data_IF_036647300646
#
_entry.id   IF_036647300646
#
_cell.length_a   1.000
_cell.length_b   1.000
_cell.length_c   1.000
_cell.angle_alpha   90.00
_cell.angle_beta   90.00
_cell.angle_gamma   90.00
#
_symmetry.space_group_name_H-M   'P 1'
#
loop_
_entity.id
_entity.type
_entity.pdbx_description
1 polymer ?
#
# COMPACT_ATOMS: atom_id res chain seq x y z
N UNK A 1 31.70 2.43 21.37
CA UNK A 1 30.80 1.31 21.38
C UNK A 1 30.82 0.43 20.03
N UNK A 2 30.75 -0.66 20.68
CA UNK A 2 30.35 -1.63 19.34
C UNK A 2 29.15 -1.80 19.03
N UNK A 3 28.55 -1.64 17.86
CA UNK A 3 27.34 -2.00 17.82
C UNK A 3 26.85 -3.28 17.20
N UNK A 4 25.88 -4.11 17.68
CA UNK A 4 25.70 -4.82 18.09
C UNK A 4 24.32 -5.71 16.51
N UNK A 5 24.66 -6.85 15.61
CA UNK A 5 23.77 -7.21 14.87
C UNK A 5 22.39 -6.95 15.66
N UNK A 6 21.03 -6.90 15.26
CA UNK A 6 19.82 -7.41 15.58
C UNK A 6 19.27 -8.57 14.25
N UNK A 7 19.12 -9.74 14.95
CA UNK A 7 18.59 -9.92 16.25
C UNK A 7 20.46 -10.51 16.28
N UNK A 8 21.08 -10.59 17.50
CA UNK A 8 22.28 -10.64 18.15
C UNK A 8 22.49 -12.40 18.06
N UNK A 9 23.21 -12.99 17.18
CA UNK A 9 23.83 -14.75 17.20
C UNK A 9 24.10 -15.09 18.82
N UNK A 10 24.82 -14.12 19.56
CA UNK A 10 25.45 -14.58 20.44
C UNK A 10 24.62 -14.40 21.84
N UNK A 11 23.31 -13.89 21.58
CA UNK A 11 22.26 -14.06 22.74
C UNK A 11 21.16 -15.27 22.34
N UNK A 12 20.90 -14.76 21.30
CA UNK A 12 19.93 -16.12 20.67
C UNK A 12 19.90 -17.63 21.81
N UNK A 13 21.53 -18.23 21.50
CA UNK A 13 21.69 -19.27 22.60
C UNK A 13 21.84 -18.68 24.21
N UNK A 14 21.92 -17.73 24.33
CA UNK A 14 22.68 -17.40 26.06
C UNK A 14 21.21 -16.27 26.32
N UNK A 15 20.45 -16.39 26.02
CA UNK A 15 19.44 -15.59 26.53
C UNK A 15 18.57 -16.10 27.91
N UNK A 16 19.07 -16.82 28.68
CA UNK A 16 18.39 -17.06 30.04
C UNK A 16 19.73 -16.89 30.66
N UNK A 17 21.02 -16.56 30.78
CA UNK A 17 22.12 -16.82 31.23
C UNK A 17 22.61 -15.24 31.89
N UNK A 18 22.06 -14.81 32.59
CA UNK A 18 22.64 -13.45 33.36
C UNK A 18 23.55 -12.84 33.11
N UNK A 19 24.56 -13.81 33.40
CA UNK A 19 26.39 -13.50 33.29
C UNK A 19 26.67 -13.27 32.03
N UNK A 20 26.40 -14.53 31.32
CA UNK A 20 27.06 -14.17 29.85
C UNK A 20 26.14 -12.57 28.99
N UNK A 21 24.81 -12.58 29.51
CA UNK A 21 24.47 -10.87 29.16
C UNK A 21 25.22 -9.79 29.74
N UNK A 22 25.69 -9.79 30.75
CA UNK A 22 26.26 -8.95 31.38
C UNK A 22 27.46 -9.04 30.66
N UNK A 23 28.40 -9.96 30.96
CA UNK A 23 29.69 -9.82 30.15
C UNK A 23 29.74 -9.45 29.02
N UNK A 24 28.46 -9.69 27.54
CA UNK A 24 28.60 -9.26 26.22
C UNK A 24 28.32 -7.50 26.50
N UNK A 25 27.92 -6.85 27.52
CA UNK A 25 27.56 -5.85 27.55
C UNK A 25 28.52 -4.99 27.74
N UNK A 26 29.42 -5.42 28.67
CA UNK A 26 30.53 -4.87 29.31
C UNK A 26 31.81 -4.70 28.59
N UNK A 27 31.47 -6.06 27.50
CA UNK A 27 32.23 -5.89 26.92
C UNK A 27 32.12 -4.45 25.69
N UNK A 28 31.39 -3.77 26.15
CA UNK A 28 30.87 -2.56 25.48
C UNK A 28 30.02 -2.83 23.71
N UNK A 29 29.73 -3.57 23.82
CA UNK A 29 28.37 -3.73 22.66
C UNK A 29 26.85 -3.11 23.11
N UNK A 30 26.53 -2.39 22.12
CA UNK A 30 25.42 -1.70 22.32
C UNK A 30 24.31 -3.15 21.58
N UNK A 31 23.76 -3.93 22.87
CA UNK A 31 23.19 -5.36 22.47
C UNK A 31 21.54 -5.11 22.72
N UNK A 32 20.73 -4.63 21.86
CA UNK A 32 19.30 -4.14 22.11
C UNK A 32 18.47 -6.18 22.83
N UNK A 33 18.77 -6.95 22.60
CA UNK A 33 18.31 -8.39 22.49
C UNK A 33 18.89 -8.55 23.99
N UNK A 34 20.13 -7.93 24.58
CA UNK A 34 20.87 -8.59 25.68
C UNK A 34 20.04 -7.58 26.89
N UNK A 35 20.04 -6.40 26.62
CA UNK A 35 18.81 -5.46 27.33
C UNK A 35 17.69 -6.10 27.85
N UNK A 36 16.76 -6.54 26.05
CA UNK A 36 15.86 -7.18 26.52
C UNK A 36 15.59 -8.41 27.39
N UNK A 37 16.64 -9.18 26.69
CA UNK A 37 16.97 -10.95 27.84
C UNK A 37 16.92 -10.47 29.34
N UNK A 38 18.18 -9.34 29.68
CA UNK A 38 18.16 -9.31 30.73
C UNK A 38 16.46 -8.32 31.71
N UNK A 39 16.05 -7.31 31.01
CA UNK A 39 14.31 -7.05 31.93
C UNK A 39 13.68 -8.24 31.83
N UNK A 40 13.95 -9.70 31.30
CA UNK A 40 12.74 -10.28 31.86
C UNK A 40 13.53 -11.40 33.11
N UNK A 41 14.66 -10.98 33.06
CA UNK A 41 15.66 -12.00 34.08
C UNK A 41 15.66 -10.87 35.44
N UNK A 42 15.73 -10.03 35.42
CA UNK A 42 16.03 -9.15 36.69
C UNK A 42 14.46 -9.20 37.95
N UNK A 43 14.67 -9.35 38.78
CA UNK A 43 13.47 -9.33 39.88
C UNK A 43 13.16 -8.13 40.13
N UNK A 44 14.59 -7.23 40.58
CA UNK A 44 14.33 -5.58 40.69
C UNK A 44 13.68 -5.17 39.88
N UNK A 45 12.37 -4.21 40.34
CA UNK A 45 11.86 -2.88 39.38
C UNK A 45 12.79 -1.96 38.99
N UNK A 46 13.72 -1.71 39.51
CA UNK A 46 14.76 -0.45 39.41
C UNK A 46 15.93 -0.96 38.27
N UNK A 47 16.14 -2.10 38.45
CA UNK A 47 17.13 -2.71 37.49
C UNK A 47 16.41 -2.76 36.34
N UNK A 48 14.88 -3.61 36.67
CA UNK A 48 13.71 -3.95 35.09
C UNK A 48 13.79 -2.92 34.19
N UNK A 49 13.61 -1.42 34.76
CA UNK A 49 13.40 -0.13 34.14
C UNK A 49 14.69 0.05 33.51
N UNK A 50 15.80 0.11 34.51
CA UNK A 50 17.09 0.32 33.40
C UNK A 50 17.52 -0.22 32.83
N UNK A 51 17.35 -1.29 32.70
CA UNK A 51 17.49 -2.19 31.78
C UNK A 51 16.66 -1.82 30.05
N UNK A 52 14.94 -1.61 30.64
CA UNK A 52 14.20 -1.10 29.48
C UNK A 52 14.35 -0.10 29.12
N UNK A 53 15.00 0.99 29.84
CA UNK A 53 15.71 2.42 29.36
C UNK A 53 16.59 1.98 28.48
N UNK A 54 17.52 1.57 28.22
CA UNK A 54 18.38 1.23 27.63
C UNK A 54 18.31 0.63 26.25
N UNK A 55 17.19 -0.11 26.27
CA UNK A 55 16.49 -0.74 25.32
C UNK A 55 15.98 0.18 24.56
N UNK A 56 14.99 0.83 25.34
CA UNK A 56 14.25 1.91 24.40
C UNK A 56 15.44 3.28 23.62
N UNK A 57 16.22 3.25 24.09
CA UNK A 57 17.48 4.30 23.41
C UNK A 57 17.83 3.51 22.47
N UNK A 58 18.33 2.32 22.43
CA UNK A 58 18.72 1.52 21.26
C UNK A 58 16.99 1.36 20.34
N UNK A 59 15.74 1.26 20.61
CA UNK A 59 14.59 0.91 19.64
C UNK A 59 13.58 2.63 19.83
N UNK A 60 14.25 3.12 19.46
CA UNK A 60 13.13 4.82 19.57
C UNK A 60 11.96 4.35 18.86
N UNK A 61 11.50 3.58 17.47
CA UNK A 61 10.65 3.04 16.53
C UNK A 61 9.97 2.43 17.11
N UNK A 62 10.56 0.71 17.99
CA UNK A 62 9.67 -0.12 18.62
C UNK A 62 8.71 0.19 19.62
N UNK A 63 7.59 0.48 19.33
CA UNK A 63 6.73 1.10 20.32
C UNK A 63 5.97 0.06 21.42
N UNK A 64 6.74 -1.16 21.21
CA UNK A 64 6.64 -2.48 22.10
C UNK A 64 7.43 -2.23 23.50
N UNK A 65 8.82 -1.76 23.28
CA UNK A 65 9.77 -1.24 23.86
C UNK A 65 9.21 -0.16 24.50
N UNK A 66 8.81 1.14 23.86
CA UNK A 66 8.63 2.19 24.90
C UNK A 66 7.33 1.97 25.32
N UNK A 67 6.57 1.14 25.38
CA UNK A 67 5.31 0.79 26.27
C UNK A 67 6.09 -0.33 27.76
N UNK A 68 7.07 -1.23 27.40
CA UNK A 68 7.26 -1.61 28.61
C UNK A 68 8.19 -0.55 28.92
N UNK A 69 9.30 -0.27 27.98
CA UNK A 69 10.04 1.12 29.56
C UNK A 69 8.56 2.14 30.11
N UNK A 70 7.66 2.43 29.75
CA UNK A 70 6.66 2.85 30.68
C UNK A 70 5.97 2.48 32.02
N UNK A 71 5.98 1.51 31.77
CA UNK A 71 5.58 0.47 32.47
C UNK A 71 6.05 0.34 33.59
N UNK A 72 7.41 -0.43 33.18
CA UNK A 72 8.41 -0.11 34.25
C UNK A 72 9.06 0.85 35.35
N UNK A 73 8.67 1.85 34.46
CA UNK A 73 9.40 3.40 34.61
C UNK A 73 8.12 3.55 36.16
N UNK A 74 6.52 3.69 35.96
CA UNK A 74 5.49 3.68 36.54
C UNK A 74 5.45 2.77 37.99
N UNK A 75 6.13 1.28 37.79
CA UNK A 75 6.18 0.75 38.54
C UNK A 75 7.42 0.97 39.98
N UNK A 76 8.02 1.97 39.53
CA UNK A 76 9.13 2.70 40.41
C UNK A 76 8.65 3.91 41.29
N UNK A 77 8.01 4.81 39.89
CA UNK A 77 7.56 6.21 40.08
C UNK A 77 6.07 6.61 39.75
N UNK A 78 4.85 5.81 40.57
CA UNK A 78 3.53 5.96 40.04
C UNK A 78 3.37 6.95 40.03
N UNK A 79 3.60 8.25 40.28
CA UNK A 79 2.99 9.27 40.46
C UNK A 79 3.38 10.18 39.40
N UNK A 80 4.22 10.04 38.06
CA UNK A 80 4.65 10.93 37.31
C UNK A 80 3.49 11.09 36.09
N UNK A 81 2.90 12.05 36.48
CA UNK A 81 1.78 12.27 35.29
C UNK A 81 2.62 12.45 34.02
N UNK A 82 3.59 12.63 33.56
CA UNK A 82 4.26 12.93 32.36
C UNK A 82 4.43 11.63 31.69
N UNK A 83 4.69 10.49 32.32
CA UNK A 83 4.58 9.81 31.87
C UNK A 83 3.50 8.39 31.82
N UNK A 84 2.71 8.92 32.60
CA UNK A 84 1.19 8.46 32.38
C UNK A 84 0.87 8.81 30.89
N UNK A 85 0.27 10.22 31.15
CA UNK A 85 0.15 10.79 29.73
C UNK A 85 0.47 9.97 28.52
N UNK A 86 2.06 9.91 28.39
CA UNK A 86 2.49 9.04 27.37
C UNK A 86 2.19 7.87 27.15
N UNK A 87 1.92 7.21 28.44
CA UNK A 87 1.68 5.73 28.34
C UNK A 87 0.29 5.95 27.76
N UNK A 88 -0.79 6.80 28.36
CA UNK A 88 -2.03 6.96 27.73
C UNK A 88 -1.85 6.99 26.07
N UNK A 89 -1.46 8.25 25.92
CA UNK A 89 -1.31 8.81 24.38
C UNK A 89 -1.22 7.49 23.52
N UNK A 90 0.28 6.72 23.52
CA UNK A 90 0.31 5.45 22.40
C UNK A 90 -0.85 4.65 23.21
N UNK A 91 -1.32 3.89 23.99
CA UNK A 91 -2.05 2.74 23.90
C UNK A 91 -3.43 3.40 23.28
N UNK A 92 -3.92 4.78 23.28
CA UNK A 92 -4.89 5.79 22.70
C UNK A 92 -4.52 5.39 21.11
N UNK A 93 -3.52 5.65 20.52
CA UNK A 93 -2.97 5.37 19.57
C UNK A 93 -2.92 3.50 19.28
N UNK A 94 -2.86 3.03 20.06
CA UNK A 94 -2.82 1.65 19.20
C UNK A 94 -4.25 1.26 19.74
N UNK A 95 -5.56 1.88 20.53
CA UNK A 95 -6.66 1.42 20.21
C UNK A 95 -7.65 1.92 19.25
N UNK A 96 -6.77 2.93 18.80
CA UNK A 96 -7.52 3.89 17.50
C UNK A 96 -6.69 2.74 16.53
N UNK A 97 -5.80 2.21 16.66
CA UNK A 97 -5.34 1.42 15.24
C UNK A 97 -5.73 -0.02 14.98
N UNK A 98 -6.37 -0.32 16.44
CA UNK A 98 -6.45 -1.77 16.49
C UNK A 98 -8.43 -1.46 16.46
N UNK A 99 -9.03 -0.73 17.22
CA UNK A 99 -10.20 -0.09 16.98
C UNK A 99 -10.66 0.55 15.35
N UNK A 100 -10.22 -0.22 14.05
CA UNK A 100 -10.54 -0.25 12.68
C UNK A 100 -12.40 -0.08 13.11
N UNK A 101 -12.70 1.32 13.76
CA UNK A 101 -13.85 1.14 13.61
C UNK A 101 -14.64 1.05 12.42
N UNK A 102 -15.41 0.10 12.55
CA UNK A 102 -16.59 -0.39 11.46
C UNK A 102 -16.59 1.01 10.66
N UNK A 103 -16.75 2.20 11.64
CA UNK A 103 -17.54 3.33 11.58
C UNK A 103 -16.04 4.48 10.76
N UNK A 104 -15.17 3.96 10.28
CA UNK A 104 -14.53 4.42 9.83
C UNK A 104 -14.60 3.56 8.54
N UNK A 105 -15.68 3.50 7.82
CA UNK A 105 -15.32 3.48 6.53
C UNK A 105 -14.45 4.25 6.08
N UNK A 106 -12.96 4.12 5.40
CA UNK A 106 -12.70 4.28 4.24
C UNK A 106 -13.92 4.33 3.21
N UNK A 107 -14.16 5.84 2.61
CA UNK A 107 -15.22 5.88 1.80
C UNK A 107 -14.96 4.66 1.09
N UNK A 108 -15.61 3.48 0.44
CA UNK A 108 -14.99 2.21 -0.05
C UNK A 108 -14.18 3.49 -1.56
N UNK A 109 -13.21 3.04 -1.79
CA UNK A 109 -12.75 3.59 -2.90
C UNK A 109 -12.44 2.31 -3.74
N UNK A 110 -12.45 2.92 -4.99
CA UNK A 110 -12.21 1.70 -6.07
C UNK A 110 -10.49 1.64 -5.96
N UNK A 111 -9.97 0.43 -5.77
CA UNK A 111 -8.70 -0.17 -5.69
C UNK A 111 -7.62 0.86 -6.47
N UNK A 112 -6.82 1.02 -6.63
CA UNK A 112 -5.70 1.57 -7.46
C UNK A 112 -5.00 0.36 -8.34
N UNK A 113 -4.84 0.56 -9.40
CA UNK A 113 -4.29 -0.31 -10.64
C UNK A 113 -3.42 -1.18 -10.39
N UNK A 114 -2.39 -0.43 -9.68
CA UNK A 114 -1.58 -1.47 -9.07
C UNK A 114 -1.97 -2.33 -7.81
N UNK A 115 -2.95 -2.21 -7.45
CA UNK A 115 -3.49 -2.97 -6.17
C UNK A 115 -4.14 -4.59 -6.85
N UNK A 116 -5.02 -4.09 -7.82
CA UNK A 116 -5.36 -4.48 -8.74
C UNK A 116 -4.84 -5.75 -9.49
N UNK A 117 -3.92 -5.18 -9.91
CA UNK A 117 -2.67 -5.90 -10.33
C UNK A 117 -1.94 -6.63 -9.78
N UNK A 118 -1.58 -6.57 -8.61
CA UNK A 118 -1.17 -7.61 -7.81
C UNK A 118 -1.90 -8.90 -7.09
N UNK A 119 -3.44 -8.13 -6.79
CA UNK A 119 -4.25 -8.90 -6.62
C UNK A 119 -4.70 -10.00 -7.27
N UNK A 120 -4.32 -10.03 -8.68
CA UNK A 120 -4.94 -10.85 -10.14
C UNK A 120 -3.21 -11.62 -10.27
N UNK A 121 -2.13 -11.40 -9.06
CA UNK A 121 -1.40 -12.26 -9.26
C UNK A 121 -0.40 -11.39 -11.00
N UNK A 122 -0.68 -10.54 -11.47
CA UNK A 122 -0.15 -9.69 -12.64
C UNK A 122 1.22 -9.39 -12.38
N UNK A 123 1.08 -9.05 -11.20
CA UNK A 123 2.99 -8.60 -11.13
C UNK A 123 3.26 -8.48 -9.54
N UNK A 124 4.61 -8.48 -9.04
CA UNK A 124 4.61 -8.96 -7.66
C UNK A 124 4.60 -7.19 -6.85
N UNK A 125 4.56 -6.94 -5.93
CA UNK A 125 4.67 -5.89 -5.07
C UNK A 125 6.21 -5.07 -5.20
N UNK A 126 7.03 -5.92 -5.78
CA UNK A 126 8.52 -5.51 -5.88
C UNK A 126 8.86 -4.66 -7.15
N UNK A 127 7.77 -5.67 -8.14
CA UNK A 127 7.83 -5.20 -9.68
C UNK A 127 7.26 -3.73 -10.19
N UNK A 128 5.93 -3.80 -8.79
CA UNK A 128 5.54 -2.92 -9.09
C UNK A 128 5.81 -1.37 -8.66
N UNK A 129 7.11 -1.28 -7.85
CA UNK A 129 7.67 -0.55 -7.14
C UNK A 129 8.97 0.13 -7.76
N UNK A 130 9.73 -0.63 -8.77
CA UNK A 130 9.99 -0.40 -9.34
C UNK A 130 10.19 0.55 -10.63
N UNK A 131 8.49 0.02 -11.25
CA UNK A 131 7.58 0.82 -12.26
C UNK A 131 7.38 1.98 -11.94
N UNK A 132 6.86 2.22 -10.71
CA UNK A 132 6.97 3.62 -9.44
C UNK A 132 7.99 4.72 -9.63
N UNK A 133 9.39 3.75 -9.70
CA UNK A 133 10.27 4.36 -9.26
C UNK A 133 10.74 5.54 -10.63
N UNK A 134 10.38 4.40 -12.00
CA UNK A 134 10.90 4.93 -12.93
C UNK A 134 9.80 5.95 -13.68
N UNK A 135 8.52 5.79 -13.26
CA UNK A 135 7.19 6.43 -13.40
C UNK A 135 7.92 8.22 -12.63
N UNK A 136 8.36 8.06 -11.72
CA UNK A 136 8.62 9.57 -11.28
C UNK A 136 10.19 10.13 -11.45
N UNK A 137 10.81 9.20 -12.11
CA UNK A 137 12.30 9.95 -11.74
C UNK A 137 12.28 10.72 -13.23
N UNK A 138 11.48 11.18 -14.28
CA UNK A 138 11.54 12.07 -15.35
C UNK A 138 10.90 12.87 -15.69
N UNK A 139 11.79 13.78 -16.41
CA UNK A 139 11.05 15.50 -16.56
C UNK A 139 9.90 15.82 -17.35
N UNK A 140 9.08 15.30 -18.00
CA UNK A 140 8.26 15.17 -19.02
C UNK A 140 7.01 13.94 -18.88
N UNK A 141 5.80 14.76 -18.95
CA UNK A 141 4.44 13.25 -18.69
C UNK A 141 4.26 13.69 -20.28
N UNK A 142 4.56 12.64 -20.61
CA UNK A 142 4.23 11.89 -22.13
C UNK A 142 3.09 10.74 -22.19
N UNK A 143 2.86 10.83 -22.91
CA UNK A 143 1.43 9.48 -22.57
C UNK A 143 1.80 7.91 -22.43
N UNK A 144 3.27 8.10 -22.70
CA UNK A 144 3.93 6.55 -22.61
C UNK A 144 4.15 6.25 -20.99
N UNK A 145 4.25 7.42 -20.51
CA UNK A 145 3.98 7.17 -18.61
C UNK A 145 2.92 6.25 -18.19
N UNK A 146 2.11 6.04 -18.69
CA UNK A 146 1.04 5.55 -17.94
C UNK A 146 1.10 4.08 -17.46
N UNK A 147 0.85 4.00 -16.00
CA UNK A 147 1.40 2.67 -15.49
C UNK A 147 1.53 1.72 -16.55
N UNK A 148 -0.17 1.19 -16.85
CA UNK A 148 -0.33 -0.02 -17.48
C UNK A 148 0.73 0.19 -18.98
N UNK A 149 0.98 1.20 -19.60
CA UNK A 149 1.93 1.08 -21.14
C UNK A 149 3.03 0.69 -20.48
N UNK A 150 3.77 1.39 -19.17
CA UNK A 150 5.32 1.07 -18.85
C UNK A 150 5.32 -0.50 -18.54
N UNK A 151 4.11 -0.76 -17.65
CA UNK A 151 3.96 -2.31 -17.26
C UNK A 151 3.91 -3.61 -18.68
N UNK A 152 3.47 -3.01 -19.77
CA UNK A 152 3.44 -4.09 -20.85
C UNK A 152 5.03 -3.45 -21.93
N UNK A 153 5.14 -2.65 -21.64
CA UNK A 153 6.66 -2.35 -22.46
C UNK A 153 8.04 -2.78 -21.71
N UNK A 154 7.74 -3.36 -20.42
CA UNK A 154 8.96 -3.75 -19.65
C UNK A 154 8.65 -5.15 -19.79
N UNK A 155 7.76 -5.77 -20.31
CA UNK A 155 6.90 -6.77 -20.31
C UNK A 155 6.57 -7.58 -19.02
N UNK A 156 6.48 -6.96 -18.68
CA UNK A 156 5.66 -7.43 -16.73
C UNK A 156 4.41 -8.05 -17.12
N UNK A 157 3.47 -7.18 -17.59
CA UNK A 157 2.13 -7.68 -18.15
C UNK A 157 1.57 -8.13 -19.23
N UNK A 158 0.78 -8.80 -19.86
CA UNK A 158 0.27 -8.77 -20.81
C UNK A 158 -0.97 -7.95 -20.91
N UNK A 159 -1.43 -7.27 -22.52
CA UNK A 159 -2.32 -6.90 -23.11
C UNK A 159 -3.83 -7.14 -22.20
N UNK A 160 -4.12 -8.77 -22.21
CA UNK A 160 -5.31 -8.98 -21.92
C UNK A 160 -5.14 -8.98 -20.23
N UNK A 161 -3.88 -8.97 -19.32
CA UNK A 161 -3.79 -8.89 -18.22
C UNK A 161 -4.62 -7.36 -17.33
N UNK A 162 -3.69 -6.58 -18.44
CA UNK A 162 -3.50 -4.87 -18.56
C UNK A 162 -5.60 -4.93 -18.15
N UNK A 163 -5.87 -5.42 -19.20
CA UNK A 163 -7.45 -5.21 -19.98
C UNK A 163 -8.45 -5.81 -18.64
N UNK A 164 -8.28 -7.00 -18.27
CA UNK A 164 -8.52 -7.77 -17.23
C UNK A 164 -8.74 -6.56 -15.56
N UNK A 165 -7.75 -6.09 -15.70
CA UNK A 165 -7.76 -5.26 -14.43
C UNK A 165 -8.37 -3.75 -14.75
N UNK A 166 -8.37 -3.20 -15.54
CA UNK A 166 -8.96 -2.30 -15.89
C UNK A 166 -10.48 -2.28 -15.78
N UNK A 167 -10.92 -3.43 -16.59
CA UNK A 167 -12.44 -3.94 -15.91
C UNK A 167 -12.51 -4.02 -14.56
N UNK A 168 -12.02 -4.70 -13.49
CA UNK A 168 -12.14 -4.65 -12.27
C UNK A 168 -12.13 -3.27 -11.54
N UNK A 169 -11.34 -2.40 -11.82
CA UNK A 169 -11.40 -0.95 -11.52
C UNK A 169 -12.50 -0.70 -11.86
N UNK A 170 -13.19 -0.65 -13.12
CA UNK A 170 -14.41 0.34 -13.66
C UNK A 170 -15.50 -0.56 -12.95
N UNK A 171 -15.76 -1.89 -12.06
CA UNK A 171 -16.55 -2.44 -11.88
C UNK A 171 -16.55 -2.13 -10.53
N UNK A 172 -15.67 -2.00 -9.68
CA UNK A 172 -15.39 -1.58 -8.39
C UNK A 172 -16.18 0.29 -8.10
N UNK A 173 -15.63 0.54 -9.20
CA UNK A 173 -16.03 2.38 -9.14
C UNK A 173 -17.28 2.49 -9.69
N UNK A 174 -17.85 1.44 -10.36
CA UNK A 174 -19.35 1.99 -10.65
C UNK A 174 -20.11 0.78 -9.61
N UNK A 175 -19.96 0.19 -9.08
CA UNK A 175 -20.71 -0.59 -7.63
C UNK A 175 -20.41 1.06 -6.06
N UNK A 176 -19.59 1.75 -6.37
CA UNK A 176 -19.60 2.93 -5.28
C UNK A 176 -20.03 3.93 -6.12
N UNK A 177 -20.94 3.99 -7.57
CA UNK A 177 -21.92 5.08 -8.25
C UNK A 177 -21.16 6.01 -8.35
N UNK A 178 -19.55 5.70 -8.64
CA UNK A 178 -18.30 6.77 -9.36
C UNK A 178 -19.13 7.36 -10.78
N UNK A 179 -19.43 8.14 -10.93
CA UNK A 179 -19.90 8.51 -12.23
C UNK A 179 -18.11 7.97 -13.00
N UNK A 180 -18.57 7.63 -14.78
CA UNK A 180 -18.30 6.87 -15.68
C UNK A 180 -17.19 8.43 -16.10
N UNK A 181 -15.60 8.06 -16.19
CA UNK A 181 -14.94 9.08 -16.86
C UNK A 181 -14.22 9.01 -17.95
N UNK A 182 -13.61 7.34 -18.62
CA UNK A 182 -13.94 7.82 -19.83
C UNK A 182 -15.36 6.79 -20.75
N UNK A 183 -15.01 7.30 -22.23
CA UNK A 183 -16.44 6.85 -23.27
C UNK A 183 -16.27 5.23 -22.55
N UNK A 184 -15.34 4.26 -22.52
CA UNK A 184 -15.21 2.75 -22.33
C UNK A 184 -16.23 2.76 -21.22
N UNK A 185 -16.25 3.43 -19.87
CA UNK A 185 -16.86 3.24 -18.98
C UNK A 185 -18.35 3.79 -19.32
N UNK A 186 -18.63 4.38 -19.71
CA UNK A 186 -19.90 5.46 -20.58
C UNK A 186 -20.88 3.93 -20.79
N UNK A 187 -20.37 3.50 -21.91
CA UNK A 187 -20.46 2.55 -22.89
C UNK A 187 -20.92 1.42 -22.13
N UNK A 188 -20.64 0.77 -20.79
CA UNK A 188 -20.68 -0.20 -20.33
C UNK A 188 -21.75 0.27 -19.13
N UNK A 189 -21.63 1.69 -18.70
CA UNK A 189 -23.20 2.12 -17.84
C UNK A 189 -24.16 2.18 -18.85
N UNK A 190 -24.81 2.42 -19.65
CA UNK A 190 -25.26 2.83 -20.86
C UNK A 190 -25.82 1.40 -21.29
N UNK A 191 -25.28 0.00 -20.65
CA UNK A 191 -25.18 -1.04 -21.32
C UNK A 191 -25.46 -0.86 -23.33
N UNK A 192 -24.37 -0.53 -23.58
CA UNK A 192 -23.87 -0.40 -24.85
C UNK A 192 -23.24 -1.65 -25.62
N UNK A 193 -22.84 -2.07 -24.71
CA UNK A 193 -21.69 -2.84 -24.52
C UNK A 193 -21.58 -3.69 -23.07
N UNK A 194 -20.97 -4.95 -23.06
CA UNK A 194 -21.23 -5.64 -21.99
C UNK A 194 -19.46 -5.38 -21.78
N UNK A 195 -19.01 -5.54 -20.05
CA UNK A 195 -17.84 -5.17 -19.63
C UNK A 195 -16.61 -6.63 -20.25
N UNK A 196 -17.21 -7.65 -20.49
CA UNK A 196 -16.46 -8.17 -21.21
C UNK A 196 -16.17 -8.24 -23.19
N UNK A 197 -16.82 -7.48 -23.33
CA UNK A 197 -16.60 -6.85 -24.56
C UNK A 197 -15.99 -5.66 -24.37
N UNK A 198 -15.71 -5.03 -23.74
CA UNK A 198 -14.87 -4.05 -23.34
C UNK A 198 -13.65 -4.20 -23.18
N UNK A 199 -13.70 -5.39 -22.14
CA UNK A 199 -12.29 -6.05 -22.10
C UNK A 199 -11.63 -6.83 -23.34
N UNK A 200 -12.26 -7.16 -24.32
CA UNK A 200 -11.74 -7.61 -25.43
C UNK A 200 -11.60 -6.45 -26.73
N UNK A 201 -12.31 -5.66 -26.62
CA UNK A 201 -11.75 -4.26 -27.04
C UNK A 201 -10.69 -3.73 -26.79
N UNK A 202 -10.34 -3.45 -25.30
CA UNK A 202 -8.75 -2.62 -24.45
C UNK A 202 -8.15 -4.05 -24.69
N UNK A 203 -7.87 -4.98 -25.24
CA UNK A 203 -7.25 -5.96 -25.03
C UNK A 203 -6.39 -5.89 -26.42
N UNK A 204 -6.95 -5.39 -27.56
CA UNK A 204 -7.34 -5.34 -28.67
C UNK A 204 -6.12 -4.21 -28.74
N UNK A 205 -6.65 -2.84 -28.50
CA UNK A 205 -6.30 -1.84 -28.63
C UNK A 205 -4.68 -1.66 -27.90
N UNK A 206 -4.52 -2.55 -27.17
CA UNK A 206 -3.00 -2.48 -26.09
C UNK A 206 -2.01 -3.72 -27.18
N UNK A 207 -2.72 -4.25 -27.83
CA UNK A 207 -2.19 -5.13 -28.80
C UNK A 207 -1.62 -4.33 -29.63
N UNK A 208 -2.98 -3.83 -30.24
CA UNK A 208 -2.35 -2.67 -31.71
C UNK A 208 -1.10 -1.49 -31.41
N UNK A 209 -1.42 -1.00 -30.34
CA UNK A 209 -0.45 -0.05 -29.84
C UNK A 209 0.92 -0.20 -29.87
N UNK A 210 1.26 -1.66 -29.44
CA UNK A 210 2.60 -2.22 -29.28
C UNK A 210 3.03 -2.47 -30.58
N UNK A 211 2.38 -2.26 -31.81
CA UNK A 211 2.34 -2.76 -33.26
C UNK A 211 2.65 -1.26 -34.07
N UNK A 212 2.57 -0.06 -33.47
CA UNK A 212 2.27 0.83 -33.35
C UNK A 212 1.22 1.36 -34.46
N UNK A 213 0.31 0.13 -34.48
CA UNK A 213 -0.90 0.81 -35.14
C UNK A 213 -2.09 1.23 -34.08
N UNK A 214 -2.13 2.46 -33.76
CA UNK A 214 -2.99 3.10 -33.12
C UNK A 214 -3.91 3.63 -33.44
N UNK A 215 -5.55 2.60 -32.83
CA UNK A 215 -6.55 2.99 -33.44
C UNK A 215 -7.46 3.10 -32.34
N UNK A 216 -8.39 4.02 -32.44
CA UNK A 216 -9.26 4.80 -31.01
C UNK A 216 -10.34 3.27 -30.40
N UNK A 217 -10.63 3.31 -29.47
CA UNK A 217 -11.28 2.32 -28.63
C UNK A 217 -12.69 2.15 -29.69
N UNK A 218 -13.16 3.13 -29.81
CA UNK A 218 -14.80 3.39 -30.88
C UNK A 218 -14.40 2.55 -32.23
N UNK A 219 -13.14 2.95 -32.61
CA UNK A 219 -12.77 1.99 -34.20
C UNK A 219 -12.80 0.87 -34.05
N UNK A 220 -12.34 0.43 -32.54
CA UNK A 220 -12.39 -0.92 -32.76
C UNK A 220 -13.36 -1.72 -32.24
N UNK A 221 -14.11 -0.94 -31.65
CA UNK A 221 -15.78 -1.51 -30.84
C UNK A 221 -16.32 -1.72 -32.37
N UNK A 222 -16.26 -0.86 -33.31
CA UNK A 222 -17.01 -0.63 -34.39
C UNK A 222 -16.61 -1.83 -35.49
N UNK A 223 -14.68 -1.85 -35.02
CA UNK A 223 -14.51 -3.14 -36.19
C UNK A 223 -14.76 -4.42 -35.47
N UNK A 224 -14.90 -4.87 -34.58
CA UNK A 224 -15.13 -5.86 -33.49
C UNK A 224 -17.29 -6.14 -33.89
N UNK A 225 -17.78 -5.38 -34.34
CA UNK A 225 -19.13 -5.39 -34.79
C UNK A 225 -20.31 -5.78 -33.04
N UNK A 226 -19.56 -5.17 -32.46
CA UNK A 226 -19.62 -4.66 -31.05
C UNK A 226 -20.75 -3.45 -30.74
N UNK A 227 -20.46 -2.36 -31.39
CA UNK A 227 -21.55 -1.14 -31.84
C UNK A 227 -21.07 -0.67 -32.38
N UNK A 228 -22.38 0.40 -33.91
CA UNK A 228 -22.30 1.05 -34.62
C UNK A 228 -21.76 2.26 -34.45
N UNK A 229 -21.07 2.81 -35.61
CA UNK A 229 -20.54 4.09 -35.59
C UNK A 229 -21.33 5.06 -34.85
N UNK A 230 -22.64 5.10 -35.78
CA UNK A 230 -23.50 6.44 -35.06
C UNK A 230 -23.89 6.16 -33.48
N UNK A 231 -24.00 5.17 -33.08
CA UNK A 231 -24.28 4.67 -31.52
C UNK A 231 -23.08 5.08 -30.76
N UNK A 232 -21.85 5.21 -31.14
CA UNK A 232 -20.37 5.59 -30.50
C UNK A 232 -20.44 7.05 -31.03
N UNK A 233 -21.00 7.74 -31.72
CA UNK A 233 -20.64 8.99 -32.20
C UNK A 233 -21.81 9.75 -31.09
N UNK A 234 -22.99 9.13 -30.71
CA UNK A 234 -24.24 9.64 -29.96
C UNK A 234 -23.13 9.49 -28.57
N UNK A 235 -22.99 8.48 -28.24
CA UNK A 235 -22.64 8.03 -26.72
C UNK A 235 -21.13 8.93 -26.24
N UNK A 236 -20.97 9.79 -27.42
CA UNK A 236 -19.10 10.58 -27.12
C UNK A 236 -19.71 12.44 -27.04
N UNK A 237 -20.93 12.05 -27.76
CA UNK A 237 -21.57 13.78 -27.18
C UNK A 237 -22.09 13.81 -26.01
N UNK A 238 -23.04 12.60 -25.82
CA UNK A 238 -23.70 12.63 -24.80
C UNK A 238 -22.88 12.80 -23.62
N UNK A 239 -21.64 11.78 -23.63
CA UNK A 239 -20.83 11.79 -22.50
C UNK A 239 -20.38 12.81 -22.41
N UNK A 240 -19.73 13.93 -23.60
CA UNK A 240 -19.32 14.96 -23.63
C UNK A 240 -20.57 16.12 -22.82
N UNK A 241 -21.33 16.21 -23.04
CA UNK A 241 -22.54 17.10 -22.66
C UNK A 241 -22.48 16.70 -21.20
N UNK A 242 -22.94 15.81 -20.26
CA UNK A 242 -22.43 15.29 -19.27
C UNK A 242 -21.33 15.73 -18.72
N UNK A 243 -20.16 15.11 -18.79
CA UNK A 243 -19.09 16.16 -18.52
C UNK A 243 -18.95 17.46 -17.96
N UNK A 244 -19.34 18.42 -19.03
CA UNK A 244 -19.52 19.57 -19.07
C UNK A 244 -20.47 20.19 -18.31
N UNK A 245 -22.14 19.34 -18.29
CA UNK A 245 -22.54 19.96 -17.46
C UNK A 245 -22.49 19.67 -15.54
N UNK A 246 -21.21 19.18 -15.43
CA UNK A 246 -20.37 18.13 -14.30
C UNK A 246 -19.67 19.54 -13.77
N UNK A 247 -18.65 20.44 -15.13
CA UNK A 247 -17.40 21.33 -14.50
C UNK A 247 -18.13 22.98 -15.03
N UNK A 248 -19.20 23.46 -15.46
CA UNK A 248 -19.80 24.40 -15.60
C UNK A 248 -21.11 24.62 -15.09
N UNK A 249 -21.08 26.22 -14.26
CA UNK A 249 -22.32 27.15 -13.95
C UNK A 249 -23.68 26.77 -14.21
#
# INVERSE_FOLDING_TARGET
>A
MKQCSHPCAIIAFNHKNIEKLRAHLLDGYQCLDSWLAMSQLVNDPRQRKDCLERAAVLAPENEQIQIAYLEAYLEVEPNDIAVQRRLAEIRTMQLLSDVKTVHFHDKPRARLLGDILISISAISSDELQEVLRTQNSGSVITTDRRLGQLLIKKGLISPSKLAKALIIQQQERSQLRIAPQVLGEYLVEQSYITPQQLELALAEQLRLDQKDQRLSLGQILVRLNMVSQARIDQAAHEHEITFWSKFGY
#
